data_IF_612109580236
#
_entry.id   IF_612109580236
#
_cell.length_a   1.000
_cell.length_b   1.000
_cell.length_c   1.000
_cell.angle_alpha   90.00
_cell.angle_beta   90.00
_cell.angle_gamma   90.00
#
_symmetry.space_group_name_H-M   'P 1'
#
loop_
_entity.id
_entity.type
_entity.pdbx_description
1 polymer ?
#
# COMPACT_ATOMS: atom_id res chain seq x y z
N UNK A 1 3.96 20.17 -4.32
CA UNK A 1 5.00 20.43 -3.11
C UNK A 1 5.44 21.12 -2.75
N UNK A 2 6.53 22.45 -3.35
CA UNK A 2 6.92 22.86 -2.50
C UNK A 2 6.04 24.53 -2.17
N UNK A 3 4.09 24.19 -2.49
CA UNK A 3 3.38 25.01 -1.52
C UNK A 3 3.45 24.18 -0.28
N UNK A 4 3.16 23.04 -0.18
CA UNK A 4 3.48 22.17 1.14
C UNK A 4 4.41 22.45 1.97
N UNK A 5 5.78 22.28 1.15
CA UNK A 5 6.89 22.89 2.32
C UNK A 5 6.94 23.68 2.47
N UNK A 6 6.61 24.63 1.71
CA UNK A 6 6.82 26.68 2.17
C UNK A 6 5.70 26.54 3.61
N UNK A 7 4.41 25.70 3.51
CA UNK A 7 3.13 26.09 4.31
C UNK A 7 3.49 25.38 5.50
N UNK A 8 4.22 24.01 5.53
CA UNK A 8 5.16 23.21 6.77
C UNK A 8 6.10 23.21 6.77
N UNK A 9 7.09 24.18 6.98
CA UNK A 9 8.32 24.22 7.20
C UNK A 9 8.87 23.61 8.43
N UNK A 10 8.14 23.12 9.19
CA UNK A 10 8.67 22.92 10.21
C UNK A 10 8.86 21.53 10.43
N UNK A 11 8.41 20.43 9.51
CA UNK A 11 7.94 19.24 9.00
C UNK A 11 9.52 18.74 8.17
N UNK A 12 9.83 17.75 8.38
CA UNK A 12 10.82 17.52 7.84
C UNK A 12 10.08 17.11 6.25
N UNK A 13 10.86 17.31 5.21
CA UNK A 13 10.90 17.10 4.32
C UNK A 13 10.01 15.38 3.61
N UNK A 14 11.14 14.86 3.66
CA UNK A 14 10.42 13.26 3.93
C UNK A 14 9.52 12.82 4.66
N UNK A 15 8.97 13.39 5.73
CA UNK A 15 7.60 13.22 6.17
C UNK A 15 6.17 13.48 5.16
N UNK A 16 6.64 14.76 4.66
CA UNK A 16 5.49 15.75 3.99
C UNK A 16 5.26 15.05 2.96
N UNK A 17 6.73 14.45 1.65
CA UNK A 17 6.55 13.00 0.78
C UNK A 17 5.61 12.19 1.03
N UNK A 18 5.81 11.17 2.25
CA UNK A 18 5.35 10.13 2.29
C UNK A 18 3.89 10.25 2.91
N UNK A 19 3.34 11.59 3.73
CA UNK A 19 1.54 12.10 3.77
C UNK A 19 1.50 12.51 2.50
N UNK A 20 1.77 13.13 1.61
CA UNK A 20 1.55 13.29 -0.11
C UNK A 20 1.60 11.99 -0.55
N UNK A 21 2.25 10.71 -0.51
CA UNK A 21 1.99 9.94 -1.14
C UNK A 21 0.88 8.86 -0.64
N UNK A 22 0.60 9.21 0.44
CA UNK A 22 -0.68 8.18 1.45
C UNK A 22 -1.99 8.85 1.08
N UNK A 23 -1.86 10.08 1.10
CA UNK A 23 -3.11 10.96 0.35
C UNK A 23 -3.50 11.20 -0.82
N UNK A 24 -2.36 10.17 -1.89
CA UNK A 24 -2.89 10.10 -3.11
C UNK A 24 -2.50 11.09 -4.26
N UNK A 25 -1.99 12.33 -3.54
CA UNK A 25 -1.73 13.60 -4.07
C UNK A 25 -2.79 14.30 -3.67
N UNK A 26 -3.71 14.33 -2.84
CA UNK A 26 -4.45 15.07 -2.66
C UNK A 26 -4.06 16.20 -1.56
N UNK A 27 -4.20 17.54 -2.86
CA UNK A 27 -3.91 18.70 -1.82
C UNK A 27 -4.50 18.42 -0.29
N UNK A 28 -6.23 18.73 -0.57
CA UNK A 28 -6.64 18.75 0.93
C UNK A 28 -6.50 18.16 1.82
N UNK A 29 -6.80 16.79 1.54
CA UNK A 29 -6.27 15.94 2.55
C UNK A 29 -5.14 15.66 3.04
N UNK A 30 -3.71 16.15 2.04
CA UNK A 30 -2.69 16.45 2.60
C UNK A 30 -2.70 17.43 3.29
N UNK A 31 -2.39 18.51 3.18
CA UNK A 31 -2.94 19.85 3.84
C UNK A 31 -3.74 19.23 5.37
N UNK A 32 -4.68 19.06 5.51
CA UNK A 32 -5.83 18.00 6.91
C UNK A 32 -4.84 17.44 7.82
N UNK A 33 -3.57 16.47 6.82
CA UNK A 33 -3.28 16.08 7.95
C UNK A 33 -2.05 16.41 8.61
N UNK A 34 -1.15 17.34 7.43
CA UNK A 34 -0.34 18.10 8.16
C UNK A 34 -0.50 18.80 9.21
N UNK A 35 -1.48 19.58 8.42
CA UNK A 35 -2.16 20.54 9.73
C UNK A 35 -2.38 19.88 11.14
N UNK A 36 -2.64 18.25 11.09
CA UNK A 36 -3.02 17.70 12.31
C UNK A 36 -1.99 17.58 13.46
N UNK A 37 -0.84 17.16 12.34
CA UNK A 37 0.54 16.91 13.07
C UNK A 37 1.20 18.31 13.53
N UNK A 38 1.03 19.59 13.20
CA UNK A 38 1.36 20.89 13.96
C UNK A 38 0.71 21.04 15.22
N UNK A 39 -0.74 21.11 14.75
CA UNK A 39 -1.61 21.46 16.00
C UNK A 39 -1.56 20.79 17.18
N UNK A 40 -1.04 19.71 17.20
CA UNK A 40 -1.19 18.19 17.86
C UNK A 40 0.71 18.89 18.99
N UNK A 41 1.51 19.34 18.67
CA UNK A 41 2.60 19.37 18.67
C UNK A 41 3.43 17.81 18.63
N UNK A 42 2.98 16.78 18.02
CA UNK A 42 3.13 15.63 18.05
C UNK A 42 4.84 15.33 17.92
N UNK A 43 5.57 14.42 18.87
CA UNK A 43 6.62 14.11 18.71
C UNK A 43 7.38 12.75 17.55
N UNK A 44 8.42 13.17 16.70
CA UNK A 44 8.47 12.15 15.64
C UNK A 44 8.35 10.91 15.77
N UNK A 45 8.78 9.58 16.88
CA UNK A 45 7.44 8.70 16.89
C UNK A 45 6.28 8.66 16.98
N UNK A 46 5.40 9.87 17.46
CA UNK A 46 4.12 9.89 17.42
C UNK A 46 4.02 9.91 15.69
N UNK A 47 4.83 10.80 15.15
CA UNK A 47 4.65 10.69 13.10
C UNK A 47 4.75 9.68 12.91
N UNK A 48 5.56 8.91 13.09
CA UNK A 48 5.94 7.53 12.70
C UNK A 48 4.76 6.39 12.95
N UNK A 49 3.94 6.56 14.54
CA UNK A 49 3.12 6.02 14.42
C UNK A 49 1.39 6.21 13.77
N UNK A 50 1.46 8.10 13.53
CA UNK A 50 0.48 8.25 12.57
C UNK A 50 0.54 7.59 11.22
N UNK A 51 1.80 7.91 10.53
CA UNK A 51 2.09 7.56 9.57
C UNK A 51 1.54 5.76 9.10
N UNK A 52 2.14 4.93 10.42
CA UNK A 52 1.43 3.60 10.41
C UNK A 52 0.10 3.44 9.92
N UNK A 53 -0.92 4.28 11.93
CA UNK A 53 -2.40 4.21 10.89
C UNK A 53 -3.06 4.81 9.85
N UNK A 54 -2.19 5.75 9.52
CA UNK A 54 -3.17 6.13 8.12
C UNK A 54 -2.60 5.34 6.73
N UNK A 55 -1.23 4.71 6.94
CA UNK A 55 -0.89 3.74 6.35
C UNK A 55 -1.82 2.22 5.83
N UNK A 56 -2.42 1.96 6.87
CA UNK A 56 -3.38 0.32 7.51
C UNK A 56 -4.60 0.45 7.31
N UNK A 57 -4.90 2.29 7.89
CA UNK A 57 -6.25 2.52 7.88
C UNK A 57 -6.93 3.08 6.97
N UNK A 58 -6.45 3.80 6.36
CA UNK A 58 -6.55 5.12 5.79
C UNK A 58 -7.09 5.39 4.33
N UNK A 59 -7.33 3.89 3.76
CA UNK A 59 -7.60 3.46 2.96
C UNK A 59 -9.12 2.56 3.11
N UNK A 60 -9.48 2.43 4.14
CA UNK A 60 -10.85 2.28 4.99
C UNK A 60 -11.46 2.98 5.61
N UNK A 61 -10.67 4.08 6.15
CA UNK A 61 -11.43 4.87 7.39
C UNK A 61 -11.24 5.98 6.37
N UNK A 62 -12.12 6.97 6.70
CA UNK A 62 -11.66 8.60 6.18
C UNK A 62 -10.40 9.20 6.93
N UNK A 63 -9.49 9.89 6.91
CA UNK A 63 -8.37 10.48 7.42
C UNK A 63 -8.58 11.63 8.57
N UNK A 64 -9.97 11.96 8.41
CA UNK A 64 -10.42 13.01 9.48
C UNK A 64 -11.00 11.73 10.69
N UNK A 65 -11.03 10.85 10.51
CA UNK A 65 -11.90 9.75 11.68
C UNK A 65 -10.42 9.23 12.24
N UNK A 66 -9.54 8.75 11.35
CA UNK A 66 -8.21 8.50 11.84
C UNK A 66 -7.56 9.41 13.21
N UNK A 67 -7.47 10.85 12.58
CA UNK A 67 -7.01 11.96 13.51
C UNK A 67 -7.68 12.21 14.46
N UNK A 68 -8.73 11.87 14.40
CA UNK A 68 -10.01 12.29 15.29
C UNK A 68 -9.64 10.97 16.54
N UNK A 69 -9.91 9.87 16.16
CA UNK A 69 -9.56 8.97 17.42
C UNK A 69 -8.14 8.75 17.22
N UNK A 70 -7.21 9.15 17.01
CA UNK A 70 -5.71 9.79 17.20
C UNK A 70 -5.70 10.29 18.46
N UNK A 71 -6.21 11.56 18.40
CA UNK A 71 -6.33 12.98 19.49
C UNK A 71 -7.55 12.13 20.39
N UNK A 72 -8.44 11.27 20.30
CA UNK A 72 -9.49 10.81 21.84
C UNK A 72 -8.79 9.95 22.42
N UNK A 73 -7.82 9.45 22.08
CA UNK A 73 -6.76 8.17 23.12
C UNK A 73 -5.46 8.62 23.12
N UNK A 74 -5.17 10.13 23.39
CA UNK A 74 -4.38 11.17 23.24
C UNK A 74 -2.77 10.32 22.87
N UNK A 75 -3.10 10.10 21.61
CA UNK A 75 -1.96 9.40 20.68
C UNK A 75 -1.22 8.71 21.17
N UNK A 76 -1.98 7.60 22.00
CA UNK A 76 -1.77 6.30 22.41
C UNK A 76 -1.78 5.39 21.52
N UNK A 77 -0.60 4.68 20.27
CA UNK A 77 -0.53 4.36 19.45
C UNK A 77 -1.55 2.67 19.75
N UNK A 78 -1.35 1.83 20.72
CA UNK A 78 -1.95 0.74 20.87
C UNK A 78 -3.30 0.99 21.22
N UNK A 79 -4.36 2.09 21.47
CA UNK A 79 -4.91 1.98 21.88
C UNK A 79 -6.04 2.50 20.94
N UNK A 80 -5.41 3.87 19.81
CA UNK A 80 -6.09 4.13 18.64
C UNK A 80 -6.29 3.46 17.74
N UNK A 81 -5.12 2.13 17.50
CA UNK A 81 -5.21 0.90 16.80
C UNK A 81 -5.55 -0.08 16.67
N UNK A 82 -6.10 -0.54 18.31
CA UNK A 82 -7.28 -1.24 18.15
C UNK A 82 -9.19 -0.63 18.24
N UNK A 83 -9.23 0.70 18.16
CA UNK A 83 -10.02 1.38 17.85
C UNK A 83 -10.93 1.28 16.47
N UNK A 84 -9.71 1.74 15.68
CA UNK A 84 -9.31 2.20 14.22
C UNK A 84 -9.80 0.50 13.59
N UNK A 85 -9.22 -0.26 13.89
CA UNK A 85 -9.91 -2.03 14.05
C UNK A 85 -11.05 -2.14 14.21
N UNK A 86 -11.23 -2.05 15.34
CA UNK A 86 -13.17 -2.26 15.67
C UNK A 86 -13.75 -1.53 14.58
N UNK A 87 -13.48 -0.04 14.27
CA UNK A 87 -14.32 0.76 13.45
C UNK A 87 -14.49 0.14 12.25
N UNK A 88 -12.91 -0.67 11.59
CA UNK A 88 -12.70 -1.17 10.22
C UNK A 88 -13.77 -2.51 9.92
N UNK A 89 -13.72 -3.57 11.56
CA UNK A 89 -14.70 -4.19 11.35
C UNK A 89 -16.26 -4.18 11.41
N UNK A 90 -16.40 -2.86 12.05
CA UNK A 90 -18.38 -3.03 11.63
C UNK A 90 -18.34 -2.01 10.76
N UNK A 91 -17.49 -1.14 10.18
CA UNK A 91 -17.73 -0.82 8.67
C UNK A 91 -17.90 -2.00 7.50
N UNK A 92 -16.94 -2.78 7.26
CA UNK A 92 -16.92 -3.96 6.86
C UNK A 92 -17.80 -4.89 6.79
N UNK A 93 -18.61 -4.61 8.09
CA UNK A 93 -19.80 -5.70 8.22
C UNK A 93 -21.15 -4.90 7.10
N UNK A 94 -21.05 -3.75 6.65
CA UNK A 94 -22.11 -3.06 6.30
C UNK A 94 -21.75 -2.43 4.58
N UNK A 95 -20.38 -3.57 4.05
CA UNK A 95 -20.40 -3.62 2.76
C UNK A 95 -19.87 -2.06 2.33
N UNK A 96 -18.45 -2.34 2.46
CA UNK A 96 -17.88 -1.28 1.69
C UNK A 96 -17.37 -2.12 0.13
N UNK A 97 -18.03 -2.80 -0.86
CA UNK A 97 -17.68 -3.54 -1.87
C UNK A 97 -16.63 -2.21 -1.98
N UNK A 98 -15.67 -3.27 -1.95
CA UNK A 98 -13.93 -2.29 -2.88
C UNK A 98 -14.42 -1.99 -4.26
N UNK A 99 -14.73 -0.81 -4.64
CA UNK A 99 -15.16 -0.39 -5.63
C UNK A 99 -14.49 -1.25 -6.77
N UNK A 100 -15.17 -1.24 -8.11
CA UNK A 100 -14.32 -2.41 -8.81
C UNK A 100 -13.59 -1.84 -9.60
N UNK A 101 -13.23 -0.36 -9.69
CA UNK A 101 -12.22 0.20 -10.51
C UNK A 101 -10.87 -0.30 -9.62
N UNK A 102 -11.09 0.27 -8.34
CA UNK A 102 -9.82 -0.25 -7.57
C UNK A 102 -9.20 -1.48 -7.54
N UNK A 103 -10.56 -2.55 -7.91
CA UNK A 103 -10.03 -4.05 -7.47
C UNK A 103 -9.46 -4.47 -9.15
N UNK A 104 -9.84 -3.77 -10.19
CA UNK A 104 -8.97 -4.00 -11.55
C UNK A 104 -7.59 -3.39 -11.63
N UNK A 105 -7.68 -2.41 -11.32
CA UNK A 105 -6.56 -1.31 -10.88
C UNK A 105 -5.47 -2.17 -10.33
N UNK A 106 -5.84 -2.67 -9.08
CA UNK A 106 -5.05 -3.64 -8.24
C UNK A 106 -4.35 -4.93 -8.80
N UNK A 107 -5.55 -5.65 -9.20
CA UNK A 107 -5.17 -6.84 -10.15
C UNK A 107 -4.46 -6.47 -11.34
N UNK A 108 -4.24 -5.56 -11.91
CA UNK A 108 -3.69 -5.38 -13.22
C UNK A 108 -2.40 -4.63 -12.85
N UNK A 109 -2.02 -4.22 -11.82
CA UNK A 109 -0.46 -3.83 -11.55
C UNK A 109 0.46 -4.67 -10.76
N UNK A 110 -0.37 -5.50 -10.33
CA UNK A 110 0.50 -6.81 -9.26
C UNK A 110 0.78 -7.73 -10.44
N UNK A 111 -0.19 -7.91 -11.46
CA UNK A 111 -0.03 -8.81 -12.78
C UNK A 111 1.08 -8.60 -13.62
N UNK A 112 0.78 -7.19 -13.68
CA UNK A 112 2.48 -6.46 -14.52
C UNK A 112 3.43 -6.82 -13.90
N UNK A 113 3.33 -6.09 -12.36
CA UNK A 113 4.88 -6.25 -11.64
C UNK A 113 5.25 -7.77 -11.40
N UNK A 114 4.65 -8.47 -11.72
CA UNK A 114 4.68 -9.88 -11.13
C UNK A 114 5.50 -10.57 -12.29
N UNK A 115 5.17 -9.94 -13.51
CA UNK A 115 5.60 -10.34 -14.37
C UNK A 115 7.45 -9.94 -14.68
N UNK A 116 7.21 -8.60 -14.68
CA UNK A 116 8.84 -7.95 -14.57
C UNK A 116 9.53 -8.90 -13.37
N UNK A 117 9.33 -9.03 -12.26
CA UNK A 117 10.18 -9.69 -11.00
C UNK A 117 10.18 -10.72 -11.11
N UNK A 118 10.02 -11.65 -12.29
CA UNK A 118 9.48 -12.96 -12.25
C UNK A 118 10.76 -13.83 -13.36
N UNK A 119 10.72 -12.24 -14.99
CA UNK A 119 11.81 -12.65 -15.71
C UNK A 119 12.49 -11.34 -15.29
N UNK A 120 13.22 -11.02 -14.49
CA UNK A 120 13.59 -9.48 -14.29
C UNK A 120 14.79 -9.44 -15.99
N UNK A 121 15.69 -10.32 -16.09
CA UNK A 121 16.16 -10.32 -17.29
C UNK A 121 16.20 -10.11 -18.81
N UNK A 122 14.11 -10.49 -19.05
CA UNK A 122 13.83 -10.81 -20.17
C UNK A 122 12.98 -8.99 -20.45
N UNK A 123 13.86 -8.54 -21.56
CA UNK A 123 12.91 -7.00 -21.99
C UNK A 123 11.58 -7.29 -22.54
N UNK A 124 11.27 -8.53 -23.53
CA UNK A 124 9.84 -8.09 -23.25
C UNK A 124 8.87 -8.17 -22.46
N UNK A 125 9.07 -8.73 -21.32
CA UNK A 125 8.16 -8.28 -20.29
C UNK A 125 8.00 -7.08 -19.18
N UNK A 126 9.01 -6.34 -19.70
CA UNK A 126 9.47 -4.96 -19.48
C UNK A 126 8.71 -3.78 -20.16
N UNK A 127 8.62 -4.14 -21.76
CA UNK A 127 6.97 -3.69 -22.42
C UNK A 127 6.13 -3.93 -22.04
N UNK A 128 4.87 -2.92 -22.12
CA UNK A 128 3.02 -3.23 -21.59
C UNK A 128 2.76 -2.59 -22.91
N UNK A 129 2.29 -3.34 -24.37
CA UNK A 129 1.63 -3.02 -25.41
C UNK A 129 0.29 -2.09 -24.72
N UNK A 130 0.15 -1.04 -25.24
CA UNK A 130 -0.86 0.31 -24.94
C UNK A 130 -1.90 -0.33 -25.03
N UNK A 131 -2.42 -1.17 -26.62
CA UNK A 131 -3.80 -1.71 -26.98
C UNK A 131 -3.86 -3.35 -26.43
N UNK A 132 -3.20 -3.74 -25.57
CA UNK A 132 -3.11 -5.36 -25.06
C UNK A 132 -3.58 -4.57 -23.41
N UNK A 133 -3.23 -3.81 -23.30
CA UNK A 133 -3.36 -2.67 -22.05
C UNK A 133 -4.91 -2.50 -21.90
N UNK A 134 -5.32 -1.76 -23.19
CA UNK A 134 -6.63 -0.85 -23.28
C UNK A 134 -7.78 -2.16 -23.07
N UNK A 135 -7.66 -3.19 -24.40
CA UNK A 135 -8.19 -4.15 -24.26
C UNK A 135 -8.74 -5.08 -23.56
N UNK A 136 -7.58 -5.63 -22.32
CA UNK A 136 -7.63 -6.18 -21.11
C UNK A 136 -8.50 -5.21 -20.18
N UNK A 137 -8.32 -4.08 -19.93
CA UNK A 137 -8.95 -3.04 -19.16
C UNK A 137 -9.96 -2.95 -19.36
N UNK A 138 -10.53 -2.80 -20.72
CA UNK A 138 -11.92 -2.56 -21.25
C UNK A 138 -13.07 -3.74 -20.98
N UNK A 139 -12.57 -4.80 -21.27
CA UNK A 139 -13.19 -6.25 -21.16
C UNK A 139 -13.41 -6.77 -19.01
N UNK A 140 -12.09 -5.98 -18.78
CA UNK A 140 -12.91 -5.91 -17.06
C UNK A 140 -13.46 -5.15 -16.23
N UNK A 141 -13.64 -4.11 -17.05
CA UNK A 141 -14.41 -2.50 -16.56
C UNK A 141 -16.07 -3.63 -17.38
N UNK A 142 -16.26 -4.07 -18.17
CA UNK A 142 -17.26 -4.59 -18.70
C UNK A 142 -17.72 -5.65 -17.96
N UNK A 143 -17.14 -6.39 -17.38
CA UNK A 143 -17.45 -7.54 -17.01
C UNK A 143 -17.81 -6.77 -15.06
N UNK A 144 -17.16 -6.04 -14.68
CA UNK A 144 -17.62 -5.28 -13.00
C UNK A 144 -18.50 -4.35 -13.28
N UNK A 145 -18.83 -3.90 -14.33
CA UNK A 145 -19.48 -2.77 -14.26
C UNK A 145 -18.46 -1.57 -13.95
N UNK A 146 -17.47 -1.04 -14.01
CA UNK A 146 -16.34 0.32 -13.65
C UNK A 146 -16.23 0.98 -14.34
N UNK A 147 -16.26 2.55 -14.08
CA UNK A 147 -16.16 3.14 -15.30
C UNK A 147 -14.23 3.33 -15.94
N UNK A 148 -14.99 2.50 -17.35
CA UNK A 148 -13.24 2.40 -17.97
C UNK A 148 -12.03 3.91 -18.07
N UNK A 149 -12.81 4.66 -17.99
CA UNK A 149 -11.54 5.81 -18.62
C UNK A 149 -10.87 6.40 -17.23
N UNK A 150 -12.10 6.34 -16.38
CA UNK A 150 -11.19 6.33 -14.89
C UNK A 150 -10.74 5.12 -14.56
N UNK A 151 -10.62 4.01 -14.52
CA UNK A 151 -9.65 2.91 -14.26
C UNK A 151 -8.74 2.90 -15.23
N UNK A 152 -8.58 3.07 -16.40
CA UNK A 152 -7.49 3.58 -17.88
C UNK A 152 -6.48 4.40 -17.12
N UNK A 153 -7.27 5.55 -16.84
CA UNK A 153 -5.99 6.59 -16.28
C UNK A 153 -5.44 6.63 -15.06
N UNK A 154 -6.28 5.97 -14.00
CA UNK A 154 -5.52 5.88 -13.04
C UNK A 154 -4.60 4.66 -13.25
N UNK A 155 -4.93 3.74 -14.04
CA UNK A 155 -3.21 2.80 -14.66
C UNK A 155 -2.60 3.53 -15.01
N UNK A 156 -2.25 4.40 -15.83
CA UNK A 156 -1.82 5.21 -16.56
C UNK A 156 -0.55 5.84 -15.23
N UNK A 157 -1.06 6.54 -14.27
CA UNK A 157 -0.39 7.15 -13.22
C UNK A 157 -0.06 5.98 -12.42
N UNK A 158 -0.38 5.44 -12.01
CA UNK A 158 0.35 3.65 -11.38
C UNK A 158 1.46 3.33 -12.09
N UNK A 159 1.43 3.06 -13.42
CA UNK A 159 2.79 2.59 -14.08
C UNK A 159 3.46 3.51 -14.00
N UNK A 160 3.51 4.57 -14.44
CA UNK A 160 4.61 5.52 -14.24
C UNK A 160 5.05 6.39 -12.97
N UNK A 161 3.90 6.20 -11.77
CA UNK A 161 4.80 5.75 -10.27
C UNK A 161 5.77 4.53 -9.95
N UNK A 162 5.60 3.67 -11.11
CA UNK A 162 6.36 2.14 -10.86
C UNK A 162 7.24 2.65 -11.52
N UNK A 163 7.70 3.82 -12.48
CA UNK A 163 8.59 3.45 -13.09
C UNK A 163 8.64 3.56 -14.58
N UNK A 164 7.74 3.14 -15.19
CA UNK A 164 7.85 2.90 -16.90
C UNK A 164 7.41 4.29 -17.18
N UNK A 165 7.28 4.51 -18.82
CA UNK A 165 8.19 5.65 -19.33
C UNK A 165 7.23 5.50 -20.68
N UNK A 166 6.14 6.14 -21.29
CA UNK A 166 5.67 5.77 -22.56
C UNK A 166 6.68 6.77 -23.66
N UNK A 167 6.93 6.05 -24.32
CA UNK A 167 7.51 6.14 -25.72
C UNK A 167 6.42 6.63 -26.91
N UNK A 168 7.21 6.97 -28.20
CA UNK A 168 6.59 7.34 -29.42
C UNK A 168 5.87 6.43 -29.78
N UNK A 169 6.04 5.26 -29.70
CA UNK A 169 5.12 4.10 -30.10
C UNK A 169 3.50 3.44 -29.52
N UNK A 170 3.60 5.13 -28.02
CA UNK A 170 2.50 5.04 -26.96
C UNK A 170 2.41 3.65 -25.83
N UNK A 171 3.94 2.89 -26.49
CA UNK A 171 3.50 1.59 -25.23
C UNK A 171 4.56 2.04 -23.92
N UNK A 172 4.57 1.38 -22.99
CA UNK A 172 4.95 1.69 -21.76
C UNK A 172 6.38 0.85 -21.30
N UNK A 173 7.65 1.47 -20.84
CA UNK A 173 8.47 0.54 -21.02
C UNK A 173 9.03 1.18 -19.60
N UNK A 174 9.06 -0.25 -19.15
CA UNK A 174 10.22 -0.18 -17.64
C UNK A 174 11.83 0.00 -17.94
N UNK A 175 11.97 1.23 -17.90
CA UNK A 175 13.39 1.54 -17.99
C UNK A 175 14.16 0.61 -16.62
N UNK A 176 15.92 0.28 -16.84
CA UNK A 176 16.15 -0.91 -15.76
C UNK A 176 17.39 -0.93 -15.26
N UNK A 177 17.82 -0.55 -14.01
CA UNK A 177 18.81 -0.39 -13.25
C UNK A 177 18.52 -0.89 -11.74
N UNK A 178 19.82 -1.61 -10.88
CA UNK A 178 19.18 -2.25 -9.88
C UNK A 178 18.53 -1.53 -8.92
N UNK A 179 18.60 -0.40 -8.88
CA UNK A 179 17.47 0.46 -8.26
C UNK A 179 16.50 0.77 -8.62
N UNK A 180 15.74 0.48 -9.56
CA UNK A 180 14.70 0.04 -10.18
C UNK A 180 13.59 -1.24 -9.69
N UNK A 181 14.76 -2.23 -9.32
CA UNK A 181 14.00 -3.77 -8.95
C UNK A 181 13.46 -3.31 -7.61
N UNK A 182 14.23 -3.12 -6.49
CA UNK A 182 13.69 -2.17 -5.41
C UNK A 182 12.64 -1.54 -5.46
N UNK A 183 12.66 -0.60 -6.12
CA UNK A 183 11.45 0.12 -6.31
C UNK A 183 10.18 -0.62 -6.97
N UNK A 184 10.35 -1.37 -7.79
CA UNK A 184 9.07 -2.30 -8.43
C UNK A 184 8.45 -3.29 -7.30
N UNK A 185 9.02 -3.80 -6.43
CA UNK A 185 9.07 -4.72 -5.14
C UNK A 185 8.85 -3.67 -4.44
N UNK A 186 9.02 -2.66 -4.12
CA UNK A 186 7.92 -1.78 -2.61
C UNK A 186 6.66 -1.26 -3.92
N UNK A 187 6.75 -1.19 -4.80
CA UNK A 187 5.41 -1.01 -5.71
C UNK A 187 4.71 -2.29 -5.20
N UNK A 188 5.02 -3.55 -5.20
CA UNK A 188 4.64 -4.76 -5.78
C UNK A 188 3.91 -5.06 -4.29
N UNK A 189 4.81 -4.98 -3.15
CA UNK A 189 5.05 -4.64 -1.79
C UNK A 189 3.21 -4.09 -1.35
N UNK A 190 3.08 -2.74 -1.72
CA UNK A 190 2.50 -1.89 -1.68
C UNK A 190 0.52 -2.60 -2.07
N UNK A 191 0.51 -2.91 -2.98
CA UNK A 191 -0.41 -3.48 -4.10
C UNK A 191 -0.70 -4.77 -2.85
N UNK A 192 0.08 -5.62 -2.68
CA UNK A 192 -0.58 -6.55 -1.47
C UNK A 192 -1.02 -6.23 -0.56
N UNK A 193 -0.30 -5.31 0.36
CA UNK A 193 -0.73 -4.68 1.56
C UNK A 193 -2.08 -4.18 1.69
N UNK A 194 -3.10 -3.66 0.16
CA UNK A 194 -4.10 -3.06 -0.13
C UNK A 194 -4.73 -4.17 -0.52
N UNK A 195 -4.73 -5.44 -0.36
CA UNK A 195 -5.59 -6.83 -0.27
C UNK A 195 -6.36 -6.54 1.07
N UNK A 196 -7.20 -6.23 1.50
CA UNK A 196 -8.36 -6.67 2.90
C UNK A 196 -7.51 -8.10 2.94
N UNK A 197 -7.45 -8.70 2.58
CA UNK A 197 -7.50 -10.40 2.55
C UNK A 197 -6.05 -10.50 3.46
N UNK A 198 -5.00 -9.72 2.62
CA UNK A 198 -3.64 -9.78 3.03
C UNK A 198 -3.82 -9.10 4.83
N UNK A 199 -4.58 -8.15 4.81
CA UNK A 199 -4.77 -7.47 5.92
C UNK A 199 -5.84 -8.06 6.92
N UNK A 200 -6.45 -9.18 6.79
CA UNK A 200 -7.07 -9.69 7.71
C UNK A 200 -6.38 -10.94 7.99
N UNK A 201 -5.57 -11.74 6.52
CA UNK A 201 -4.73 -12.64 7.37
C UNK A 201 -3.40 -12.11 8.39
N UNK A 202 -2.77 -11.26 8.11
CA UNK A 202 -2.16 -10.31 8.93
C UNK A 202 -2.72 -10.69 10.50
N UNK A 203 -3.71 -9.93 10.71
CA UNK A 203 -4.47 -9.39 12.26
C UNK A 203 -4.87 -10.58 12.30
N UNK A 204 -5.33 -11.67 11.45
CA UNK A 204 -5.49 -13.34 12.04
C UNK A 204 -4.36 -13.91 12.66
N UNK A 205 -3.17 -13.84 12.00
CA UNK A 205 -1.99 -13.93 12.36
C UNK A 205 -1.32 -13.30 13.33
N UNK A 206 -1.55 -12.10 13.74
CA UNK A 206 -0.76 -10.77 14.99
C UNK A 206 -2.14 -11.95 16.30
N UNK A 207 -3.11 -12.22 16.27
CA UNK A 207 -4.27 -12.41 17.08
C UNK A 207 -3.56 -14.02 17.77
N UNK A 208 -3.69 -14.97 16.56
CA UNK A 208 -3.13 -16.31 16.93
C UNK A 208 -1.91 -15.72 17.47
N UNK A 209 -1.57 -15.10 17.35
CA UNK A 209 0.86 -15.06 18.14
C UNK A 209 -0.11 -14.64 19.08
N UNK A 210 -0.84 -13.56 19.66
CA UNK A 210 -0.76 -12.89 20.43
C UNK A 210 -1.91 -13.90 22.02
N UNK A 211 -2.57 -14.48 21.22
CA UNK A 211 -2.86 -15.68 22.04
C UNK A 211 -1.73 -17.05 22.02
N UNK A 212 -1.14 -16.88 21.74
CA UNK A 212 0.22 -17.95 21.58
C UNK A 212 1.13 -17.41 22.40
N UNK A 213 1.09 -16.93 23.61
CA UNK A 213 2.05 -16.92 24.81
C UNK A 213 2.48 -18.08 25.07
N UNK A 214 2.67 -19.12 24.40
CA UNK A 214 2.80 -20.50 24.24
C UNK A 214 3.72 -20.64 23.50
N UNK A 215 5.44 -20.87 24.39
CA UNK A 215 6.89 -21.71 24.02
C UNK A 215 6.52 -22.16 22.55
N UNK A 216 6.61 -21.91 21.47
CA UNK A 216 7.20 -23.26 20.47
C UNK A 216 7.27 -22.79 19.19
N UNK A 217 8.43 -23.59 18.69
CA UNK A 217 9.61 -22.95 17.32
C UNK A 217 8.21 -22.66 16.18
N UNK A 218 8.71 -21.62 15.20
CA UNK A 218 8.25 -21.15 14.09
C UNK A 218 9.00 -22.30 13.54
N UNK A 219 8.58 -23.54 12.63
CA UNK A 219 9.13 -24.71 11.73
C UNK A 219 8.31 -24.06 10.49
N UNK A 220 9.10 -23.05 9.15
CA UNK A 220 8.92 -22.69 8.31
C UNK A 220 9.78 -23.74 7.02
N UNK A 221 8.66 -24.38 5.93
CA UNK A 221 9.14 -24.94 5.24
C UNK A 221 9.64 -24.38 3.91
N UNK A 222 11.44 -24.54 3.52
CA UNK A 222 11.73 -24.14 2.16
C UNK A 222 11.63 -25.66 1.00
N UNK A 223 11.37 -24.80 0.47
CA UNK A 223 12.01 -26.43 -0.85
C UNK A 223 13.19 -26.03 -1.65
N UNK A 224 14.56 -27.03 -1.80
CA UNK A 224 15.39 -26.66 -1.97
C UNK A 224 15.30 -28.28 -2.93
N UNK A 225 15.33 -27.81 -4.31
CA UNK A 225 15.54 -28.67 -5.18
C UNK A 225 14.33 -29.60 -5.72
N UNK A 226 13.37 -29.52 -5.15
CA UNK A 226 12.62 -30.01 -4.99
C UNK A 226 11.74 -30.93 -3.87
N UNK A 227 13.22 -30.91 -2.94
CA UNK A 227 12.85 -31.44 -1.57
C UNK A 227 12.05 -30.34 -0.69
N UNK A 228 11.51 -30.90 0.60
CA UNK A 228 10.98 -30.00 1.49
C UNK A 228 11.65 -30.12 2.69
N UNK A 229 12.40 -29.04 3.04
CA UNK A 229 13.05 -28.55 4.02
C UNK A 229 12.55 -28.12 5.05
N UNK A 230 13.05 -28.81 6.53
CA UNK A 230 12.37 -28.07 7.38
C UNK A 230 13.66 -26.92 7.67
N UNK A 231 13.32 -25.66 7.64
CA UNK A 231 13.62 -24.33 8.54
C UNK A 231 13.79 -23.94 9.38
N UNK A 232 14.01 -23.83 10.75
CA UNK A 232 13.57 -22.94 12.07
C UNK A 232 14.41 -21.72 11.58
N UNK A 233 13.21 -20.91 12.15
CA UNK A 233 13.03 -19.43 12.11
C UNK A 233 13.27 -19.35 13.63
N UNK A 234 15.09 -19.06 14.00
CA UNK A 234 15.21 -18.56 15.58
C UNK A 234 15.49 -16.82 14.92
N UNK A 235 14.24 -16.54 15.77
CA UNK A 235 14.46 -15.08 15.74
C UNK A 235 14.37 -14.55 17.47
N UNK A 236 16.13 -14.45 17.48
CA UNK A 236 15.94 -13.93 18.71
C UNK A 236 16.10 -12.34 18.46
N UNK A 237 15.02 -11.96 19.48
CA UNK A 237 14.71 -10.64 19.76
C UNK A 237 15.41 -10.45 21.14
N UNK A 238 16.83 -9.73 20.99
CA UNK A 238 17.39 -9.52 22.02
C UNK A 238 17.03 -8.17 22.83
N UNK A 239 16.33 -8.35 24.09
CA UNK A 239 15.31 -7.02 24.64
C UNK A 239 16.28 -5.45 25.00
#
# INVERSE_FOLDING_TARGET
>A
MEQLQEAFSTIEKDIIFKIWLLCLCNLDETTIVLGSIVEDDITIQQQEHLMYLLKIFGNQIDKITILKTWRNYDHIFVDTFEKLKDICVHSNLNGSQEENEFKILREMCLRILWNILKCPKHIKYRQINKQALYNNLCSRCDILGADFKQVFEKTENQLQYCGFKKENDDNWYCQYDHTQILHLWNCYKYWINEQIMFIFMCLLCCHIKQDMVFKEECVCYRMENGKTMKAYLIMNIEQ
#
